data_IF_019745602055
#
_entry.id   IF_019745602055
#
_cell.length_a   1.000
_cell.length_b   1.000
_cell.length_c   1.000
_cell.angle_alpha   90.00
_cell.angle_beta   90.00
_cell.angle_gamma   90.00
#
_symmetry.space_group_name_H-M   'P 1'
#
loop_
_entity.id
_entity.type
_entity.pdbx_description
1 polymer ?
#
# COMPACT_ATOMS: atom_id res chain seq x y z
N UNK A 1 7.17 -23.34 10.81
CA UNK A 1 7.94 -22.55 10.61
C UNK A 1 8.21 -22.53 9.22
N UNK A 2 7.76 -22.11 7.98
CA UNK A 2 8.35 -22.80 6.48
C UNK A 2 9.92 -21.67 6.58
N UNK A 3 10.48 -22.48 5.09
CA UNK A 3 11.94 -21.12 5.00
C UNK A 3 11.32 -20.33 4.36
N UNK A 4 10.70 -20.17 3.74
CA UNK A 4 9.57 -18.81 3.11
C UNK A 4 9.22 -17.79 4.28
N UNK A 5 8.68 -18.55 5.16
CA UNK A 5 8.25 -17.50 6.55
C UNK A 5 9.60 -16.89 7.16
N UNK A 6 10.82 -17.88 7.32
CA UNK A 6 12.38 -16.90 7.80
C UNK A 6 13.16 -16.36 6.84
N UNK A 7 12.97 -16.57 5.93
CA UNK A 7 13.62 -15.91 4.54
C UNK A 7 12.51 -14.20 4.73
N UNK A 8 11.51 -14.51 4.67
CA UNK A 8 10.31 -13.01 4.98
C UNK A 8 10.79 -12.39 6.04
N UNK A 9 11.09 -13.36 7.11
CA UNK A 9 11.20 -12.10 8.48
C UNK A 9 12.97 -11.85 8.32
N UNK A 10 13.73 -12.34 7.96
CA UNK A 10 14.89 -11.70 7.33
C UNK A 10 15.01 -10.65 6.46
N UNK A 11 14.19 -10.53 5.55
CA UNK A 11 14.02 -9.80 4.15
C UNK A 11 13.23 -8.42 5.22
N UNK A 12 12.76 -8.94 6.16
CA UNK A 12 12.39 -7.72 6.54
C UNK A 12 13.17 -7.16 8.01
N UNK A 13 14.46 -7.89 8.73
CA UNK A 13 15.35 -7.16 9.46
C UNK A 13 16.13 -6.93 9.22
N UNK A 14 16.66 -6.98 7.49
CA UNK A 14 17.65 -6.20 6.79
C UNK A 14 17.18 -4.75 6.64
N UNK A 15 15.91 -4.43 6.63
CA UNK A 15 15.51 -3.15 5.80
C UNK A 15 16.08 -1.51 5.93
N UNK A 16 16.57 -0.89 5.47
CA UNK A 16 16.75 0.61 5.58
C UNK A 16 15.32 1.40 5.24
N UNK A 17 14.69 1.11 4.20
CA UNK A 17 13.11 0.82 3.38
C UNK A 17 12.71 -0.37 3.79
N UNK A 18 11.48 0.15 4.80
CA UNK A 18 10.34 -0.88 4.76
C UNK A 18 10.21 -1.83 4.14
N UNK A 19 10.29 -2.92 3.95
CA UNK A 19 9.48 -3.87 3.08
C UNK A 19 7.94 -4.30 2.29
N UNK A 20 7.27 -3.53 3.47
CA UNK A 20 5.88 -2.85 3.51
C UNK A 20 5.82 -1.94 2.06
N UNK A 21 6.75 -0.76 1.93
CA UNK A 21 6.94 0.19 0.85
C UNK A 21 7.56 -0.32 -0.25
N UNK A 22 8.50 -1.60 -0.25
CA UNK A 22 9.01 -2.49 -1.61
C UNK A 22 7.94 -2.98 -1.92
N UNK A 23 7.03 -3.57 -1.52
CA UNK A 23 6.26 -4.41 -1.73
C UNK A 23 4.82 -3.83 -2.55
N UNK A 24 4.48 -2.86 -1.46
CA UNK A 24 3.02 -1.94 -2.48
C UNK A 24 3.93 -1.01 -3.39
N UNK A 25 5.25 -0.67 -3.73
CA UNK A 25 5.71 0.09 -5.17
C UNK A 25 6.03 -0.97 -6.39
N UNK A 26 6.18 -2.44 -5.69
CA UNK A 26 6.12 -3.18 -6.70
C UNK A 26 5.29 -3.96 -6.97
N UNK A 27 4.03 -3.74 -6.63
CA UNK A 27 2.56 -4.54 -6.75
C UNK A 27 1.68 -3.29 -6.79
N UNK A 28 1.55 -2.92 -6.21
CA UNK A 28 0.54 -1.68 -6.45
C UNK A 28 -0.05 -1.31 -7.08
N UNK A 29 1.13 -0.25 -8.13
CA UNK A 29 0.86 -0.28 -9.72
C UNK A 29 0.46 -1.15 -10.40
N UNK A 30 0.47 -2.42 -10.46
CA UNK A 30 0.19 -3.48 -11.39
C UNK A 30 -0.56 -4.13 -11.13
N UNK A 31 -1.65 -3.87 -9.81
CA UNK A 31 -2.91 -3.82 -9.98
C UNK A 31 -3.97 -2.78 -10.31
N UNK A 32 -5.16 -3.15 -11.32
CA UNK A 32 -5.91 -2.43 -11.44
C UNK A 32 -6.79 -1.54 -10.30
N UNK A 33 -6.95 -0.16 -10.25
CA UNK A 33 -7.33 1.14 -9.50
C UNK A 33 -9.31 1.03 -10.11
N UNK A 34 -9.59 0.75 -11.30
CA UNK A 34 -10.05 1.13 -12.04
C UNK A 34 -11.50 0.39 -11.61
N UNK A 35 -11.46 -1.02 -11.31
CA UNK A 35 -12.49 -2.08 -11.45
C UNK A 35 -12.67 -2.10 -9.89
N UNK A 36 -13.80 -2.94 -9.54
CA UNK A 36 -14.00 -3.72 -8.04
C UNK A 36 -12.89 -4.75 -7.97
N UNK A 37 -12.17 -5.42 -9.10
CA UNK A 37 -11.65 -6.65 -8.63
C UNK A 37 -10.28 -5.99 -8.31
N UNK A 38 -9.97 -4.85 -9.53
CA UNK A 38 -8.23 -4.85 -8.62
C UNK A 38 -8.24 -3.67 -7.65
N UNK A 39 -9.44 -3.16 -7.28
CA UNK A 39 -9.83 -2.38 -5.67
C UNK A 39 -9.61 -3.89 -4.65
N UNK A 40 -10.63 -5.17 -5.05
CA UNK A 40 -10.27 -6.02 -4.09
C UNK A 40 -9.08 -6.62 -3.85
N UNK A 41 -7.96 -6.60 -5.03
CA UNK A 41 -6.68 -6.94 -4.60
C UNK A 41 -5.76 -6.10 -4.08
N UNK A 42 -5.91 -4.80 -4.25
CA UNK A 42 -5.17 -3.89 -3.65
C UNK A 42 -5.41 -4.28 -2.30
N UNK A 43 -6.58 -4.28 -2.04
CA UNK A 43 -6.94 -4.47 -0.20
C UNK A 43 -6.39 -5.55 0.16
N UNK A 44 -6.86 -6.95 -0.16
CA UNK A 44 -6.22 -7.79 -0.02
C UNK A 44 -4.48 -7.84 0.35
N UNK A 45 -3.77 -6.99 -0.98
CA UNK A 45 -2.34 -6.84 -0.38
C UNK A 45 -2.32 -6.02 1.02
N UNK A 46 -2.98 -5.20 1.11
CA UNK A 46 -2.62 -4.24 2.44
C UNK A 46 -3.38 -5.56 3.73
N UNK A 47 -4.07 -5.99 3.68
CA UNK A 47 -4.26 -6.57 4.23
C UNK A 47 -3.48 -7.78 4.99
N UNK A 48 -3.02 -8.50 4.11
CA UNK A 48 -1.84 -9.30 3.56
C UNK A 48 -0.36 -8.67 4.58
N UNK A 49 -0.44 -7.18 4.21
CA UNK A 49 0.63 -6.83 4.73
C UNK A 49 0.93 -5.94 6.21
N UNK A 50 -0.76 -5.82 6.54
CA UNK A 50 -1.10 -5.63 8.17
C UNK A 50 -0.92 -6.54 9.11
N UNK A 51 -1.06 -7.90 8.65
CA UNK A 51 -1.05 -9.05 8.61
C UNK A 51 -0.03 -9.32 9.07
N UNK A 52 1.32 -9.43 8.37
CA UNK A 52 2.21 -9.76 8.44
C UNK A 52 3.62 -8.71 9.23
N UNK A 53 3.29 -7.42 9.03
CA UNK A 53 3.73 -6.90 10.06
C UNK A 53 2.34 -5.77 11.12
N UNK A 54 2.34 -6.53 12.13
CA UNK A 54 1.31 -6.15 13.20
C UNK A 54 2.47 -4.36 13.58
N UNK A 55 1.80 -3.76 13.88
CA UNK A 55 2.33 -2.38 14.77
C UNK A 55 2.70 -1.30 13.71
N UNK A 56 3.03 -1.50 12.48
CA UNK A 56 3.04 -0.80 11.20
C UNK A 56 1.94 -0.17 10.15
N UNK A 57 1.26 -0.40 10.51
CA UNK A 57 -0.15 0.32 9.49
C UNK A 57 -0.18 1.78 9.25
N UNK A 58 0.82 2.50 10.31
CA UNK A 58 0.61 4.19 9.83
C UNK A 58 2.28 3.79 8.62
N UNK A 59 2.98 2.87 9.01
CA UNK A 59 3.85 3.39 7.89
C UNK A 59 3.32 2.61 6.28
N UNK A 60 2.56 1.61 6.64
CA UNK A 60 1.55 1.17 5.17
C UNK A 60 0.25 2.09 4.74
N UNK A 61 0.63 2.95 5.40
CA UNK A 61 -1.12 3.84 5.12
C UNK A 61 0.09 5.05 4.30
N UNK A 62 1.24 5.80 5.32
CA UNK A 62 1.76 6.44 4.16
C UNK A 62 2.28 6.17 3.03
N UNK A 63 2.68 4.89 2.81
CA UNK A 63 3.69 3.74 1.51
C UNK A 63 2.10 4.18 0.27
N UNK A 64 0.76 3.58 0.83
CA UNK A 64 0.17 3.36 -0.26
C UNK A 64 -0.03 5.13 -0.30
N UNK A 65 -0.24 5.52 0.44
CA UNK A 65 -0.84 7.26 0.13
C UNK A 65 0.23 7.85 -0.95
N UNK A 66 1.41 7.82 -0.70
CA UNK A 66 2.74 8.14 -1.58
C UNK A 66 2.69 7.41 -2.62
N UNK A 67 2.03 5.98 -3.19
CA UNK A 67 2.39 5.85 -4.38
C UNK A 67 0.58 5.96 -4.76
N UNK A 68 -0.13 6.33 -4.42
CA UNK A 68 -1.44 6.81 -4.98
C UNK A 68 -1.66 8.50 -5.32
N UNK A 69 -0.51 9.16 -5.12
CA UNK A 69 -0.22 10.18 -5.03
C UNK A 69 0.71 10.62 -6.41
N UNK A 70 1.62 9.92 -6.06
CA UNK A 70 2.17 9.57 -7.76
C UNK A 70 1.96 8.89 -8.68
N UNK A 71 0.52 8.70 -8.79
CA UNK A 71 -0.05 8.53 -9.97
C UNK A 71 -0.68 9.51 -10.21
N UNK A 72 -0.92 10.31 -9.66
CA UNK A 72 -1.36 11.59 -10.26
C UNK A 72 -0.78 12.42 -11.05
N UNK A 73 -1.38 13.16 -11.82
CA UNK A 73 -0.13 13.79 -12.79
C UNK A 73 -0.28 15.51 -11.88
N UNK A 74 0.49 16.27 -13.11
CA UNK A 74 0.65 17.89 -12.17
C UNK A 74 -0.37 18.62 -11.89
N UNK A 75 -1.17 18.68 -12.78
CA UNK A 75 -2.05 19.21 -12.22
C UNK A 75 -3.25 18.74 -11.02
N UNK A 76 -3.47 17.53 -11.22
CA UNK A 76 -4.47 16.98 -9.68
C UNK A 76 -3.57 17.30 -8.31
N UNK A 77 -1.94 16.70 -8.63
CA UNK A 77 -0.96 17.20 -7.80
C UNK A 77 -1.53 18.57 -6.76
N UNK A 78 -1.15 19.67 -8.40
CA UNK A 78 -1.34 20.95 -7.29
C UNK A 78 -2.57 21.32 -6.84
N UNK A 79 -3.81 20.60 -7.84
CA UNK A 79 -5.20 21.38 -7.10
C UNK A 79 -6.21 19.67 -7.39
N UNK A 80 -5.91 19.14 -6.20
CA UNK A 80 -6.62 17.89 -6.14
C UNK A 80 -8.13 17.74 -6.64
N UNK A 81 -9.03 17.14 -7.30
CA UNK A 81 -10.44 17.37 -7.61
C UNK A 81 -10.86 16.47 -6.38
N UNK A 82 -11.96 16.99 -5.79
CA UNK A 82 -12.63 16.25 -4.96
C UNK A 82 -12.98 14.50 -4.74
N UNK A 83 -13.19 14.30 -6.62
CA UNK A 83 -13.27 13.01 -6.78
C UNK A 83 -12.25 12.15 -6.72
N UNK A 84 -10.91 12.68 -6.91
CA UNK A 84 -9.16 12.10 -6.55
C UNK A 84 -9.08 12.19 -5.11
N UNK A 85 -9.70 13.23 -4.79
CA UNK A 85 -9.55 12.46 -3.13
C UNK A 85 -10.42 11.63 -2.59
N UNK A 86 -11.31 11.52 -3.18
CA UNK A 86 -12.48 10.29 -2.93
C UNK A 86 -11.47 9.16 -3.23
N UNK A 87 -11.06 8.90 -3.96
CA UNK A 87 -10.43 7.91 -4.51
C UNK A 87 -9.30 7.54 -3.54
N UNK A 88 -8.55 8.30 -3.53
CA UNK A 88 -7.08 8.08 -2.72
C UNK A 88 -7.43 7.64 -1.16
N UNK A 89 -8.36 8.21 -0.34
CA UNK A 89 -9.29 8.14 0.74
C UNK A 89 -9.91 6.91 1.00
N UNK A 90 -10.16 6.42 0.05
CA UNK A 90 -10.72 4.79 -0.50
C UNK A 90 -9.91 3.87 -0.46
N UNK A 91 -8.63 4.07 -0.91
CA UNK A 91 -7.55 3.73 -0.95
C UNK A 91 -6.89 3.08 0.10
N UNK A 92 -6.95 4.07 0.84
CA UNK A 92 -6.28 4.13 2.14
C UNK A 92 -6.87 2.79 3.33
N UNK A 93 -5.86 2.04 3.70
CA UNK A 93 -6.63 1.35 4.89
C UNK A 93 -7.12 1.72 6.07
N UNK A 94 -8.46 1.86 6.20
CA UNK A 94 -9.10 2.21 7.20
C UNK A 94 -8.55 0.73 8.51
N UNK A 95 -7.97 0.57 8.92
CA UNK A 95 -7.74 -0.30 10.29
C UNK A 95 -7.52 0.92 11.83
N UNK A 96 -8.70 0.65 12.40
CA UNK A 96 -8.97 0.74 13.48
C UNK A 96 -7.79 0.74 14.70
N UNK A 97 -7.46 1.35 15.62
CA UNK A 97 -6.10 0.91 16.51
C UNK A 97 -5.49 -0.39 17.01
#
# INVERSE_FOLDING_TARGET
MSLADRMIRLLWAAGDEGVAERVLRAHWRTLPSDDTAGRALRSRLVEGLLREVPGRGAEIRRAVLADEVSLLDDAERAAPSRATVLAIVRALPVGSP
#
